data_IF_474458675438
#
_entry.id   IF_474458675438
#
_cell.length_a   1.000
_cell.length_b   1.000
_cell.length_c   1.000
_cell.angle_alpha   90.00
_cell.angle_beta   90.00
_cell.angle_gamma   90.00
#
_symmetry.space_group_name_H-M   'P 1'
#
loop_
_entity.id
_entity.type
_entity.pdbx_description
1 polymer ?
#
# COMPACT_ATOMS: atom_id res chain seq x y z
N UNK A 1 -22.32 12.98 7.70
CA UNK A 1 -21.21 12.46 7.66
C UNK A 1 -21.45 10.98 7.17
N UNK A 2 -22.16 10.26 6.30
CA UNK A 2 -21.85 8.97 5.70
C UNK A 2 -21.98 9.59 4.28
N UNK A 3 -21.87 10.54 3.76
CA UNK A 3 -21.48 11.48 2.67
C UNK A 3 -20.13 10.83 2.03
N UNK A 4 -19.28 11.10 3.40
CA UNK A 4 -17.49 11.17 3.40
C UNK A 4 -16.77 10.04 3.91
N UNK A 5 -17.71 8.90 4.22
CA UNK A 5 -17.16 7.37 4.49
C UNK A 5 -16.10 7.00 3.91
N UNK A 6 -16.06 7.01 2.46
CA UNK A 6 -15.32 6.77 1.92
C UNK A 6 -13.79 7.12 1.90
N UNK A 7 -13.79 8.80 1.79
CA UNK A 7 -12.51 8.93 1.76
C UNK A 7 -11.95 9.49 3.71
N UNK A 8 -13.29 9.57 4.52
CA UNK A 8 -12.53 9.35 6.11
C UNK A 8 -11.32 7.73 6.15
N UNK A 9 -12.12 7.20 5.39
CA UNK A 9 -11.48 5.42 4.91
C UNK A 9 -10.20 5.67 4.36
N UNK A 10 -10.46 6.32 3.39
CA UNK A 10 -8.66 6.64 2.67
C UNK A 10 -7.79 7.07 3.74
N UNK A 11 -8.05 8.35 3.81
CA UNK A 11 -7.34 8.80 5.10
C UNK A 11 -6.81 7.79 6.20
N UNK A 12 -7.67 7.46 6.83
CA UNK A 12 -7.53 6.21 7.68
C UNK A 12 -6.45 5.31 7.53
N UNK A 13 -6.80 4.81 6.19
CA UNK A 13 -5.67 4.11 5.19
C UNK A 13 -4.17 4.09 5.52
N UNK A 14 -4.03 5.77 4.87
CA UNK A 14 -2.91 6.24 5.03
C UNK A 14 -2.04 6.49 6.35
N UNK A 15 -2.98 7.20 7.28
CA UNK A 15 -2.46 6.61 8.96
C UNK A 15 -1.74 5.49 8.93
N UNK A 16 -2.87 4.64 8.92
CA UNK A 16 -1.96 2.63 9.13
C UNK A 16 -1.38 2.27 8.06
N UNK A 17 -0.58 3.12 6.90
CA UNK A 17 0.65 2.53 5.73
C UNK A 17 1.47 2.98 6.35
N UNK A 18 1.63 4.56 7.09
CA UNK A 18 2.25 5.50 7.31
C UNK A 18 3.12 4.92 8.67
N UNK A 19 2.16 4.13 10.09
CA UNK A 19 2.50 3.26 10.85
C UNK A 19 3.68 1.86 10.24
N UNK A 20 2.98 1.35 9.29
CA UNK A 20 2.88 0.18 8.73
C UNK A 20 4.48 0.56 7.95
N UNK A 21 4.95 1.50 7.51
CA UNK A 21 6.14 1.44 6.81
C UNK A 21 7.15 1.50 7.43
N UNK A 22 6.96 2.36 8.45
CA UNK A 22 7.99 2.73 9.22
C UNK A 22 8.61 0.94 10.51
N UNK A 23 7.33 0.47 10.86
CA UNK A 23 7.79 -0.66 11.33
C UNK A 23 8.31 -2.00 10.34
N UNK A 24 7.95 -2.02 9.20
CA UNK A 24 8.47 -2.71 8.39
C UNK A 24 9.51 -2.35 7.74
N UNK A 25 9.84 -1.51 7.58
CA UNK A 25 11.10 -1.13 7.11
C UNK A 25 12.80 -1.05 8.34
N UNK A 26 11.87 -0.96 9.40
CA UNK A 26 13.16 -1.49 11.12
C UNK A 26 13.14 -3.08 10.71
N UNK A 27 12.06 -3.73 10.33
CA UNK A 27 11.92 -5.52 10.56
C UNK A 27 12.84 -5.74 9.22
N UNK A 28 12.08 -5.13 7.89
CA UNK A 28 12.99 -5.69 6.64
C UNK A 28 14.48 -5.54 6.79
N UNK A 29 15.01 -4.46 7.36
CA UNK A 29 16.76 -4.52 7.21
C UNK A 29 17.33 -5.72 7.84
N UNK A 30 16.66 -6.23 8.72
CA UNK A 30 16.83 -7.06 9.68
C UNK A 30 16.49 -8.88 9.09
N UNK A 31 15.46 -8.87 8.66
CA UNK A 31 15.48 -10.22 8.37
C UNK A 31 14.52 -10.28 6.62
N UNK A 32 14.83 -9.26 6.04
CA UNK A 32 14.37 -9.47 4.66
C UNK A 32 13.22 -8.85 4.27
N UNK A 33 12.64 -7.89 3.09
CA UNK A 33 11.31 -8.05 3.13
C UNK A 33 10.87 -8.83 2.65
N UNK A 34 11.37 -9.91 1.91
CA UNK A 34 10.40 -11.04 1.09
C UNK A 34 9.89 -11.34 2.71
N UNK A 35 10.83 -12.37 3.57
CA UNK A 35 10.22 -12.97 5.03
C UNK A 35 9.48 -11.98 5.48
N UNK A 36 9.74 -10.41 6.04
CA UNK A 36 8.33 -10.01 6.12
C UNK A 36 7.09 -10.18 5.31
N UNK A 37 7.27 -10.29 4.30
CA UNK A 37 5.57 -9.98 3.58
C UNK A 37 4.93 -11.70 3.83
N UNK A 38 6.07 -12.54 3.90
CA UNK A 38 5.20 -13.76 3.76
C UNK A 38 4.24 -13.64 5.24
N UNK A 39 5.11 -12.96 6.17
CA UNK A 39 4.94 -13.38 7.92
C UNK A 39 3.81 -12.17 8.20
N UNK A 40 3.58 -11.22 7.60
CA UNK A 40 2.83 -10.36 7.83
C UNK A 40 1.21 -10.60 7.08
N UNK A 41 1.48 -11.19 6.26
CA UNK A 41 -0.10 -11.72 5.70
C UNK A 41 0.02 -13.04 6.59
N UNK A 42 0.49 -13.96 7.05
CA UNK A 42 0.05 -15.11 7.64
C UNK A 42 -0.30 -14.57 8.69
N UNK A 43 -0.27 -13.66 9.66
CA UNK A 43 -0.14 -12.80 10.43
C UNK A 43 -1.91 -12.08 10.81
N UNK A 44 -2.02 -11.34 9.33
CA UNK A 44 -3.18 -10.75 8.74
C UNK A 44 -4.20 -12.06 8.59
N UNK A 45 -4.13 -12.84 8.49
CA UNK A 45 -4.57 -13.99 7.85
C UNK A 45 -5.29 -14.50 9.34
N UNK A 46 -4.65 -14.51 10.53
CA UNK A 46 -5.67 -15.06 11.47
C UNK A 46 -6.23 -13.77 12.38
N UNK A 47 -5.48 -12.38 12.17
CA UNK A 47 -6.51 -11.12 12.74
C UNK A 47 -7.64 -11.88 12.48
N UNK A 48 -7.67 -11.15 10.89
CA UNK A 48 -9.07 -11.01 10.16
C UNK A 48 -9.90 -12.29 10.43
N UNK A 49 -9.26 -13.81 10.45
CA UNK A 49 -10.33 -14.84 10.82
C UNK A 49 -10.54 -14.92 11.95
N UNK A 50 -10.16 -14.34 13.00
CA UNK A 50 -10.79 -14.06 14.26
C UNK A 50 -11.79 -12.92 14.82
N UNK A 51 -11.47 -11.83 13.87
CA UNK A 51 -12.57 -10.78 13.14
C UNK A 51 -14.18 -11.27 12.97
N UNK A 52 -13.41 -12.05 11.39
CA UNK A 52 -14.74 -12.72 11.21
C UNK A 52 -15.22 -13.76 12.18
N UNK A 53 -14.47 -14.43 13.14
CA UNK A 53 -15.26 -15.37 13.52
C UNK A 53 -15.87 -14.71 14.69
N UNK A 54 -15.54 -13.92 15.34
CA UNK A 54 -16.44 -12.97 16.36
C UNK A 54 -17.57 -12.37 15.86
N UNK A 55 -17.59 -11.76 14.84
CA UNK A 55 -18.44 -10.52 14.39
C UNK A 55 -19.55 -11.35 13.51
N UNK A 56 -18.71 -12.67 12.64
CA UNK A 56 -19.97 -13.33 12.00
C UNK A 56 -20.04 -14.87 11.97
N UNK A 57 -19.54 -15.71 12.80
CA UNK A 57 -19.40 -16.70 13.56
C UNK A 57 -18.51 -17.64 12.18
N UNK A 58 -18.07 -16.96 11.68
CA UNK A 58 -17.51 -17.66 10.29
C UNK A 58 -15.76 -17.56 10.41
N UNK A 59 -14.95 -18.47 10.88
CA UNK A 59 -13.42 -17.91 10.86
C UNK A 59 -13.11 -17.68 9.10
N UNK A 60 -13.07 -18.69 8.23
CA UNK A 60 -12.78 -18.87 6.93
C UNK A 60 -14.19 -17.95 5.97
N UNK A 61 -14.28 -16.80 5.12
CA UNK A 61 -15.31 -16.68 4.58
C UNK A 61 -15.95 -17.62 3.75
N UNK A 62 -16.68 -18.87 3.87
CA UNK A 62 -16.96 -20.20 3.07
C UNK A 62 -18.32 -19.65 2.78
N UNK A 63 -19.02 -18.57 3.26
CA UNK A 63 -20.43 -17.86 2.51
C UNK A 63 -20.63 -17.25 1.49
N UNK A 64 -18.39 -16.79 0.92
CA UNK A 64 -18.76 -15.81 0.09
C UNK A 64 -19.13 -16.73 -1.56
N UNK A 65 -19.23 -15.76 -2.51
CA UNK A 65 -19.85 -16.82 -3.72
C UNK A 65 -18.32 -16.46 -4.28
N UNK A 66 -18.76 -17.39 -5.81
CA UNK A 66 -17.71 -17.62 -6.60
C UNK A 66 -17.05 -16.30 -7.18
N UNK A 67 -18.04 -15.45 -7.30
CA UNK A 67 -17.47 -14.25 -7.96
C UNK A 67 -16.63 -13.61 -6.93
N UNK A 68 -16.95 -12.95 -5.80
CA UNK A 68 -16.28 -12.61 -4.30
C UNK A 68 -14.70 -13.72 -4.43
N UNK A 69 -14.99 -14.95 -4.57
CA UNK A 69 -13.30 -16.03 -4.50
C UNK A 69 -12.90 -15.54 -5.48
N UNK A 70 -13.18 -15.12 -6.77
CA UNK A 70 -12.66 -15.49 -7.86
C UNK A 70 -11.87 -13.64 -8.43
N UNK A 71 -12.62 -12.57 -7.99
CA UNK A 71 -12.05 -11.53 -8.15
C UNK A 71 -11.23 -10.97 -7.49
N UNK A 72 -11.90 -11.59 -6.27
CA UNK A 72 -10.60 -11.20 -4.27
C UNK A 72 -9.38 -11.64 -4.40
N UNK A 73 -9.59 -12.70 -4.55
CA UNK A 73 -8.13 -14.04 -5.10
C UNK A 73 -7.22 -13.45 -6.21
N UNK A 74 -7.73 -13.09 -7.19
CA UNK A 74 -7.08 -12.62 -8.07
C UNK A 74 -6.59 -11.00 -7.70
N UNK A 75 -7.24 -9.85 -7.19
CA UNK A 75 -6.87 -9.18 -6.94
C UNK A 75 -5.87 -9.31 -5.77
N UNK A 76 -5.87 -10.23 -4.76
CA UNK A 76 -4.71 -10.40 -3.65
C UNK A 76 -3.42 -10.85 -4.50
N UNK A 77 -3.78 -11.91 -5.47
CA UNK A 77 -1.95 -12.17 -6.02
C UNK A 77 -1.90 -11.45 -7.01
N UNK A 78 -2.38 -9.95 -7.64
CA UNK A 78 -1.97 -9.08 -8.41
C UNK A 78 -1.44 -8.00 -7.57
N UNK A 79 -1.86 -7.76 -6.78
CA UNK A 79 -1.54 -6.50 -5.81
C UNK A 79 -0.62 -6.84 -4.55
N UNK A 80 -0.71 -7.82 -3.76
CA UNK A 80 -0.07 -8.20 -2.32
C UNK A 80 1.37 -9.28 -3.46
N UNK A 81 1.01 -10.36 -4.18
CA UNK A 81 1.80 -11.14 -4.89
C UNK A 81 2.74 -10.27 -5.54
N UNK A 82 2.06 -9.99 -6.99
CA UNK A 82 3.12 -9.47 -8.29
C UNK A 82 3.41 -7.94 -7.75
N UNK A 83 2.75 -7.23 -7.84
CA UNK A 83 2.41 -5.61 -6.83
C UNK A 83 3.89 -5.98 -6.04
N UNK A 84 3.94 -6.24 -4.70
CA UNK A 84 5.12 -6.12 -3.97
C UNK A 84 6.03 -6.83 -4.43
N UNK A 85 6.33 -8.01 -5.09
CA UNK A 85 7.71 -8.14 -5.67
C UNK A 85 8.28 -7.20 -6.36
N UNK A 86 7.44 -7.02 -7.15
CA UNK A 86 8.19 -6.02 -8.29
C UNK A 86 8.31 -4.71 -7.67
N UNK A 87 7.91 -4.13 -6.45
CA UNK A 87 7.78 -2.89 -5.56
C UNK A 87 9.06 -3.54 -4.96
N UNK A 88 9.25 -4.30 -4.41
CA UNK A 88 10.31 -4.64 -3.33
C UNK A 88 11.41 -5.22 -4.35
N UNK A 89 11.62 -5.66 -5.81
CA UNK A 89 12.83 -5.77 -6.60
C UNK A 89 12.83 -4.15 -6.99
N UNK A 90 12.44 -3.43 -7.23
CA UNK A 90 12.34 -2.17 -7.40
C UNK A 90 13.43 -0.89 -6.62
N UNK A 91 12.67 -1.50 -5.21
CA UNK A 91 13.37 -0.66 -4.08
C UNK A 91 14.89 -1.46 -3.78
N UNK A 92 15.48 -2.50 -4.56
CA UNK A 92 16.79 -3.06 -4.70
C UNK A 92 17.46 -2.58 -5.77
N UNK A 93 16.95 -2.24 -6.94
CA UNK A 93 17.47 -1.59 -8.44
C UNK A 93 17.92 -0.70 -8.16
N UNK A 94 16.69 0.74 -8.33
CA UNK A 94 16.74 1.83 -7.86
C UNK A 94 16.79 2.89 -6.57
N UNK A 95 16.50 1.91 -5.87
CA UNK A 95 16.50 2.44 -4.12
C UNK A 95 14.84 3.10 -4.15
N UNK A 96 14.86 2.84 -2.64
CA UNK A 96 13.28 3.23 -2.42
C UNK A 96 12.46 4.67 -2.67
N UNK A 97 13.56 6.23 -2.75
CA UNK A 97 13.03 7.40 -3.43
C UNK A 97 12.30 7.26 -4.97
N UNK A 98 13.16 6.58 -5.83
CA UNK A 98 12.82 6.60 -7.42
C UNK A 98 11.99 5.89 -7.34
N UNK A 99 11.55 4.38 -7.02
CA UNK A 99 10.39 3.17 -6.82
C UNK A 99 9.14 4.42 -5.96
N UNK A 100 9.36 5.01 -4.89
CA UNK A 100 7.91 5.82 -4.16
C UNK A 100 7.56 7.01 -4.98
N UNK A 101 8.31 7.58 -5.65
CA UNK A 101 7.94 8.59 -7.01
C UNK A 101 7.36 7.96 -7.78
N UNK A 102 7.79 7.04 -8.46
CA UNK A 102 6.70 5.65 -9.58
C UNK A 102 5.51 5.55 -8.90
N UNK A 103 5.29 5.18 -7.69
CA UNK A 103 4.72 4.64 -6.59
C UNK A 103 3.51 5.78 -6.56
N UNK A 104 3.67 6.99 -6.91
CA UNK A 104 2.28 8.32 -6.83
C UNK A 104 2.22 8.08 -8.12
N UNK A 105 2.06 7.68 -9.00
CA UNK A 105 1.56 7.07 -10.41
C UNK A 105 0.03 5.58 -10.17
N UNK A 106 0.22 5.56 -9.11
CA UNK A 106 -1.22 4.04 -8.41
C UNK A 106 -2.07 5.07 -8.55
N UNK A 107 -2.22 6.60 -7.94
CA UNK A 107 -3.72 6.70 -8.28
C UNK A 107 -4.14 7.04 -9.54
N UNK A 108 -3.51 7.59 -10.71
CA UNK A 108 -4.00 7.76 -12.31
C UNK A 108 -4.16 6.43 -12.38
N UNK A 109 -3.53 5.43 -11.95
CA UNK A 109 -3.29 4.11 -12.77
C UNK A 109 -4.70 3.25 -12.17
N UNK A 110 -5.26 3.95 -10.89
CA UNK A 110 -6.80 3.26 -10.18
C UNK A 110 -7.93 3.67 -10.91
N UNK A 111 -7.46 4.87 -11.00
CA UNK A 111 -8.54 5.96 -12.34
C UNK A 111 -9.34 5.48 -13.21
N UNK A 112 -8.09 5.08 -13.89
CA UNK A 112 -8.20 4.80 -15.50
C UNK A 112 -8.50 2.80 -15.46
N UNK A 113 -8.48 2.35 -14.79
CA UNK A 113 -8.33 0.99 -14.42
C UNK A 113 -10.09 0.40 -13.52
N UNK A 114 -10.33 1.70 -12.98
CA UNK A 114 -11.64 1.74 -11.97
C UNK A 114 -12.38 2.29 -13.54
N UNK A 115 -12.14 2.97 -14.33
CA UNK A 115 -12.67 3.59 -15.14
C UNK A 115 -12.95 2.77 -16.73
N UNK A 116 -12.11 1.54 -16.66
CA UNK A 116 -12.39 0.46 -17.86
C UNK A 116 -13.20 -0.70 -17.21
N UNK A 117 -12.70 -1.00 -16.07
CA UNK A 117 -13.37 -2.04 -15.71
C UNK A 117 -14.27 -2.41 -14.70
N UNK A 118 -14.72 -0.84 -13.80
CA UNK A 118 -16.13 -0.76 -13.03
C UNK A 118 -17.13 0.05 -13.84
N UNK A 119 -16.94 1.15 -14.90
CA UNK A 119 -17.40 2.10 -15.43
C UNK A 119 -17.35 3.75 -14.29
N UNK A 120 -16.41 3.50 -14.10
CA UNK A 120 -15.95 4.57 -12.76
C UNK A 120 -15.88 5.90 -13.79
N UNK A 121 -16.21 7.54 -13.12
CA UNK A 121 -16.01 8.43 -14.02
C UNK A 121 -15.71 9.30 -13.19
N UNK A 122 -14.83 10.13 -13.21
CA UNK A 122 -14.58 11.09 -11.97
C UNK A 122 -15.02 12.35 -12.51
N UNK A 123 -15.14 13.16 -11.81
CA UNK A 123 -15.74 14.74 -11.88
C UNK A 123 -14.29 15.26 -12.19
N UNK A 124 -14.61 16.84 -12.69
CA UNK A 124 -13.65 17.90 -12.66
C UNK A 124 -12.65 18.38 -11.83
N UNK A 125 -13.72 18.16 -10.43
CA UNK A 125 -12.97 18.71 -9.03
C UNK A 125 -12.27 17.42 -8.76
N UNK A 126 -12.94 16.09 -8.91
CA UNK A 126 -12.04 15.13 -8.53
C UNK A 126 -10.44 14.94 -9.10
N UNK A 127 -10.62 15.32 -10.58
CA UNK A 127 -9.29 14.83 -10.81
C UNK A 127 -8.59 15.81 -11.13
N UNK A 128 -8.80 17.20 -10.64
CA UNK A 128 -8.40 18.23 -10.25
C UNK A 128 -7.00 18.21 -9.07
N UNK A 129 -8.55 17.67 -7.97
CA UNK A 129 -7.89 17.25 -6.62
C UNK A 129 -6.80 16.40 -6.16
N UNK A 130 -7.08 15.27 -7.27
CA UNK A 130 -6.08 14.08 -7.87
C UNK A 130 -4.29 14.80 -8.21
N UNK A 131 -4.63 15.70 -9.20
CA UNK A 131 -3.44 16.27 -9.50
C UNK A 131 -2.42 17.43 -8.83
N UNK A 132 -3.52 18.30 -8.13
CA UNK A 132 -2.67 19.13 -7.11
C UNK A 132 -2.37 18.09 -5.73
N UNK A 133 -3.17 17.21 -5.14
CA UNK A 133 -2.57 16.21 -4.17
C UNK A 133 -1.21 15.22 -4.52
N UNK A 134 -0.93 14.88 -5.89
CA UNK A 134 0.35 14.31 -6.47
C UNK A 134 1.07 15.16 -6.74
N UNK A 135 0.79 16.64 -6.94
CA UNK A 135 1.75 17.38 -7.11
C UNK A 135 2.32 17.38 -5.96
N UNK A 136 1.69 17.91 -4.90
CA UNK A 136 2.49 17.89 -3.26
C UNK A 136 2.81 16.61 -2.48
N UNK A 137 2.63 15.86 -3.47
CA UNK A 137 3.47 14.23 -2.42
C UNK A 137 4.93 14.14 -3.35
N UNK A 138 4.87 14.29 -4.53
CA UNK A 138 5.78 14.75 -5.74
C UNK A 138 6.64 15.27 -5.13
N UNK A 139 6.79 16.69 -4.67
CA UNK A 139 7.41 17.95 -3.73
C UNK A 139 7.96 17.33 -2.65
N UNK A 140 7.67 16.70 -2.00
CA UNK A 140 7.69 16.02 -0.39
C UNK A 140 8.62 15.23 -0.85
N UNK A 141 8.12 14.04 -1.52
CA UNK A 141 9.31 12.69 -1.89
C UNK A 141 10.87 13.48 -2.94
N UNK A 142 10.11 14.28 -3.48
CA UNK A 142 11.64 14.79 -4.47
C UNK A 142 12.12 15.86 -3.64
N UNK A 143 11.57 16.48 -2.20
CA UNK A 143 12.97 17.04 -1.54
C UNK A 143 13.64 16.31 -0.31
N UNK A 144 13.03 15.27 0.15
CA UNK A 144 13.43 14.33 1.13
C UNK A 144 14.64 13.82 1.04
N UNK A 145 15.63 14.25 2.30
CA UNK A 145 17.26 14.12 2.17
C UNK A 145 17.18 12.30 1.99
N UNK A 146 18.17 12.20 1.03
CA UNK A 146 18.35 10.94 1.10
C UNK A 146 19.92 10.27 1.91
N UNK A 147 19.83 10.00 3.02
CA UNK A 147 20.76 9.57 3.69
C UNK A 147 21.45 8.26 2.98
N UNK A 148 22.51 8.52 1.24
CA UNK A 148 23.37 7.51 0.90
C UNK A 148 24.63 7.19 1.72
N UNK A 149 24.58 5.51 1.97
CA UNK A 149 25.75 5.37 2.47
C UNK A 149 27.23 5.66 2.44
N UNK A 150 27.14 6.30 1.34
CA UNK A 150 28.54 7.12 0.78
C UNK A 150 28.71 8.57 0.84
N UNK A 151 27.23 9.27 1.45
CA UNK A 151 27.51 10.69 1.75
C UNK A 151 27.28 11.69 0.15
N UNK A 152 27.26 10.90 -1.09
CA UNK A 152 27.07 11.84 -2.33
C UNK A 152 25.57 11.66 -2.57
N UNK A 153 25.29 13.23 -2.96
CA UNK A 153 23.58 13.48 -3.77
C UNK A 153 23.63 12.54 -4.63
N UNK A 154 22.82 11.63 -4.85
CA UNK A 154 22.14 10.76 -6.30
C UNK A 154 21.65 12.03 -6.79
N UNK A 155 22.11 12.62 -8.13
CA UNK A 155 21.69 13.71 -9.14
C UNK A 155 20.55 13.11 -9.71
N UNK A 156 18.95 13.43 -10.25
CA UNK A 156 17.85 13.22 -10.45
C UNK A 156 18.45 12.16 -12.08
N UNK A 157 19.08 12.93 -12.83
CA UNK A 157 19.50 12.24 -14.17
C UNK A 157 20.18 10.73 -13.47
N UNK A 158 21.17 10.48 -12.17
CA UNK A 158 21.11 9.26 -12.25
C UNK A 158 19.78 8.31 -12.38
N UNK A 159 18.66 8.53 -11.73
CA UNK A 159 17.82 7.46 -11.07
C UNK A 159 17.10 6.96 -12.54
N UNK A 160 17.00 7.63 -13.73
CA UNK A 160 16.80 6.96 -15.08
C UNK A 160 17.81 6.51 -15.56
N UNK A 161 18.83 5.96 -14.98
CA UNK A 161 19.63 4.66 -15.83
C UNK A 161 19.89 3.88 -15.92
N UNK A 162 18.52 2.96 -15.17
CA UNK A 162 18.16 1.78 -14.67
C UNK A 162 17.01 1.56 -15.61
N UNK A 163 16.25 1.25 -16.54
CA UNK A 163 15.30 1.12 -17.31
C UNK A 163 14.33 0.11 -16.38
N UNK A 164 14.84 -1.18 -16.23
CA UNK A 164 14.37 -2.33 -15.52
C UNK A 164 14.10 -1.67 -13.87
N UNK A 165 15.10 -1.26 -13.70
CA UNK A 165 14.60 -0.72 -12.02
C UNK A 165 13.27 0.09 -12.05
N UNK A 166 12.92 1.05 -13.32
CA UNK A 166 11.93 1.44 -13.44
C UNK A 166 10.53 1.36 -14.19
N UNK A 167 10.53 0.27 -14.92
CA UNK A 167 9.76 -0.59 -15.27
C UNK A 167 9.08 -1.34 -13.92
N UNK A 168 9.98 -2.28 -13.28
CA UNK A 168 9.76 -2.77 -11.73
C UNK A 168 8.89 -2.06 -11.02
N UNK A 169 9.13 -0.91 -10.82
CA UNK A 169 8.37 0.41 -10.12
C UNK A 169 7.09 0.63 -10.56
N UNK A 170 7.07 0.61 -12.01
CA UNK A 170 5.86 0.99 -12.76
C UNK A 170 4.85 -0.71 -12.69
N UNK A 171 4.92 -1.37 -12.92
CA UNK A 171 4.76 -2.29 -12.70
C UNK A 171 3.91 -2.98 -10.92
N UNK A 172 5.15 -2.53 -10.42
CA UNK A 172 4.46 -2.39 -8.79
C UNK A 172 2.95 -1.43 -8.40
N UNK A 173 3.29 -0.13 -9.04
CA UNK A 173 2.43 0.95 -8.80
C UNK A 173 1.01 0.19 -9.75
N UNK A 174 1.32 -0.22 -10.98
CA UNK A 174 0.04 -1.30 -11.59
C UNK A 174 -0.37 -1.93 -11.42
N UNK A 175 0.31 -2.63 -10.24
CA UNK A 175 -0.42 -4.33 -9.49
C UNK A 175 -0.91 -4.01 -8.88
N UNK A 176 -0.72 -2.54 -7.73
CA UNK A 176 -1.49 -2.14 -6.44
C UNK A 176 -2.69 -1.31 -7.06
N UNK A 177 -2.69 -0.88 -8.19
CA UNK A 177 -3.90 0.15 -8.59
C UNK A 177 -4.66 -1.23 -9.16
N UNK A 178 -4.16 -1.96 -10.03
CA UNK A 178 -5.46 -3.40 -10.65
C UNK A 178 -5.67 -3.81 -9.56
N UNK A 179 -4.98 -4.36 -8.63
CA UNK A 179 -5.34 -5.50 -7.29
C UNK A 179 -6.48 -4.06 -6.40
N UNK A 180 -6.68 -2.99 -6.50
CA UNK A 180 -7.26 -2.19 -5.83
C UNK A 180 -9.13 -2.36 -6.37
N UNK A 181 -8.43 -1.75 -7.37
CA UNK A 181 -9.97 -2.14 -8.43
C UNK A 181 -10.46 -3.15 -8.69
N UNK A 182 -10.07 -4.46 -8.68
CA UNK A 182 -10.30 -5.78 -8.42
C UNK A 182 -10.92 -5.93 -7.43
N UNK A 183 -10.47 -5.53 -6.42
CA UNK A 183 -11.09 -5.88 -4.75
C UNK A 183 -12.59 -4.85 -4.99
N UNK A 184 -12.79 -3.69 -5.43
CA UNK A 184 -13.96 -3.24 -5.27
C UNK A 184 -14.46 -4.07 -6.20
N UNK A 185 -14.77 -4.63 -7.30
CA UNK A 185 -15.44 -5.59 -8.21
C UNK A 185 -15.67 -6.54 -7.38
N UNK A 186 -15.05 -7.54 -6.26
CA UNK A 186 -14.62 -8.99 -6.12
C UNK A 186 -15.46 -8.33 -5.06
N UNK A 187 -15.55 -7.54 -4.18
CA UNK A 187 -16.97 -7.16 -2.44
C UNK A 187 -17.87 -6.82 -3.21
N UNK A 188 -18.43 -6.44 -4.32
CA UNK A 188 -20.16 -6.29 -4.66
C UNK A 188 -20.77 -7.51 -3.89
N UNK A 189 -21.25 -6.55 -3.18
CA UNK A 189 -22.29 -7.22 -1.96
C UNK A 189 -21.96 -7.78 -0.50
N UNK A 190 -20.76 -7.79 -0.72
CA UNK A 190 -20.07 -8.95 0.83
C UNK A 190 -19.14 -8.09 1.40
N UNK A 191 -19.16 -8.31 2.49
CA UNK A 191 -18.60 -7.99 3.79
C UNK A 191 -16.69 -7.73 3.38
N UNK A 192 -16.64 -6.60 4.35
CA UNK A 192 -15.25 -5.45 3.85
C UNK A 192 -13.90 -6.64 4.46
N UNK A 193 -14.55 -7.04 5.80
CA UNK A 193 -13.42 -7.49 6.36
C UNK A 193 -13.18 -9.37 5.56
N UNK A 194 -14.48 -9.72 5.63
CA UNK A 194 -14.53 -11.02 5.00
C UNK A 194 -13.32 -10.96 2.98
N UNK A 195 -13.67 -9.62 2.48
CA UNK A 195 -13.24 -9.53 1.38
C UNK A 195 -11.52 -9.19 1.47
N UNK A 196 -11.34 -8.43 2.47
CA UNK A 196 -9.84 -8.38 2.99
C UNK A 196 -9.00 -9.66 2.66
N UNK A 197 -10.24 -10.71 4.40
CA UNK A 197 -9.19 -12.34 4.39
C UNK A 197 -9.34 -12.88 3.27
N UNK A 198 -9.81 -13.04 1.84
CA UNK A 198 -9.81 -13.79 1.08
C UNK A 198 -8.73 -13.34 0.18
N UNK A 199 -8.63 -11.66 0.12
CA UNK A 199 -7.47 -11.02 -0.24
C UNK A 199 -6.19 -11.58 0.22
N UNK A 200 -6.06 -11.45 1.10
CA UNK A 200 -4.99 -11.62 2.20
C UNK A 200 -4.24 -13.16 2.02
N UNK A 201 -5.57 -14.15 2.05
CA UNK A 201 -5.42 -15.38 1.68
C UNK A 201 -4.65 -15.96 0.55
N UNK A 202 -5.22 -15.27 -0.75
CA UNK A 202 -4.66 -15.36 -2.54
C UNK A 202 -2.92 -14.81 -2.07
N UNK A 203 -3.13 -13.59 -1.28
CA UNK A 203 -1.60 -12.91 -1.27
C UNK A 203 -0.60 -13.63 -0.47
N UNK A 204 -0.94 -14.66 0.63
CA UNK A 204 -0.36 -15.44 1.54
C UNK A 204 0.05 -16.81 0.48
N UNK A 205 -1.06 -17.15 -0.20
CA UNK A 205 -0.49 -18.41 -1.13
C UNK A 205 0.51 -18.26 -2.39
N UNK A 206 0.10 -17.19 -3.01
CA UNK A 206 1.06 -16.41 -3.96
C UNK A 206 2.53 -16.32 -3.35
N UNK A 207 2.92 -15.84 -2.35
CA UNK A 207 4.15 -15.49 -1.46
C UNK A 207 4.52 -17.31 -0.87
N UNK A 208 3.64 -18.19 -0.52
CA UNK A 208 4.12 -19.27 -0.56
C UNK A 208 5.07 -19.83 -1.28
N UNK A 209 4.08 -19.88 -2.57
CA UNK A 209 4.75 -20.47 -4.00
C UNK A 209 5.86 -19.78 -4.22
N UNK A 210 6.07 -18.51 -4.32
CA UNK A 210 7.20 -17.73 -4.76
C UNK A 210 8.51 -18.39 -3.49
N UNK A 211 8.15 -18.66 -2.49
CA UNK A 211 9.20 -19.26 -1.27
C UNK A 211 9.69 -20.70 -1.55
N UNK A 212 8.49 -21.27 -2.39
CA UNK A 212 8.83 -22.15 -2.70
C UNK A 212 9.70 -22.52 -3.53
N UNK A 213 9.82 -21.88 -4.78
CA UNK A 213 10.62 -21.93 -5.90
C UNK A 213 11.93 -21.35 -5.76
N UNK A 214 11.89 -20.42 -4.88
CA UNK A 214 12.90 -19.39 -4.85
C UNK A 214 13.63 -20.51 -4.15
N UNK A 215 13.42 -21.56 -3.31
CA UNK A 215 14.49 -22.20 -2.37
C UNK A 215 14.33 -22.05 -1.07
N UNK A 216 13.96 -20.59 -0.62
CA UNK A 216 14.22 -19.51 0.67
C UNK A 216 14.00 -19.75 2.12
N UNK A 217 13.19 -20.79 2.72
CA UNK A 217 12.05 -21.25 3.39
C UNK A 217 13.09 -21.16 5.14
N UNK A 218 14.42 -21.72 4.43
CA UNK A 218 15.15 -21.14 5.70
C UNK A 218 15.71 -20.00 6.33
N UNK A 219 15.08 -18.55 5.58
CA UNK A 219 15.04 -17.56 5.73
C UNK A 219 14.34 -17.26 6.58
N UNK A 220 12.84 -17.48 6.22
CA UNK A 220 11.70 -17.56 7.00
C UNK A 220 11.87 -18.37 8.51
N UNK A 221 12.21 -19.52 8.86
CA UNK A 221 12.89 -19.81 10.04
C UNK A 221 13.77 -19.24 11.13
N UNK A 222 14.90 -18.87 10.42
CA UNK A 222 15.51 -17.36 11.03
C UNK A 222 15.18 -16.37 11.09
N UNK A 223 14.03 -15.39 10.34
CA UNK A 223 13.09 -14.59 10.42
C UNK A 223 12.79 -14.53 11.75
N UNK A 224 11.78 -15.81 11.99
CA UNK A 224 10.41 -15.95 13.24
C UNK A 224 11.82 -16.10 14.95
N UNK A 225 13.07 -16.57 14.57
CA UNK A 225 13.87 -16.19 15.82
C UNK A 225 14.09 -15.02 16.15
N UNK A 226 13.99 -13.59 15.27
CA UNK A 226 14.77 -12.60 15.84
C UNK A 226 13.43 -11.95 16.14
N UNK A 227 13.47 -12.29 17.50
CA UNK A 227 12.17 -11.68 18.67
C UNK A 227 12.13 -9.90 18.35
N UNK A 228 13.14 -8.97 18.08
CA UNK A 228 13.01 -7.76 17.47
C UNK A 228 12.29 -7.36 16.66
N UNK A 229 12.61 -8.24 15.34
CA UNK A 229 11.99 -7.93 14.06
C UNK A 229 10.76 -8.42 14.11
N UNK A 230 10.86 -9.52 14.63
CA UNK A 230 9.12 -10.27 14.89
C UNK A 230 7.84 -9.04 15.64
N UNK A 231 8.56 -8.22 16.85
CA UNK A 231 7.83 -7.60 17.16
C UNK A 231 7.65 -6.59 16.03
N UNK A 232 8.32 -5.80 15.49
CA UNK A 232 8.36 -4.91 14.09
C UNK A 232 6.94 -5.54 13.28
N UNK A 233 7.13 -6.61 12.44
CA UNK A 233 6.37 -7.39 12.23
C UNK A 233 4.73 -7.37 12.55
N UNK A 234 4.74 -7.98 13.21
CA UNK A 234 3.45 -7.85 14.49
C UNK A 234 2.71 -7.04 14.60
N UNK A 235 3.10 -5.59 15.06
CA UNK A 235 2.75 -4.30 15.29
C UNK A 235 2.60 -3.85 13.55
N UNK A 236 3.42 -3.92 12.65
CA UNK A 236 3.18 -3.53 11.41
C UNK A 236 2.36 -4.38 10.52
N UNK A 237 1.53 -5.44 10.90
CA UNK A 237 0.34 -6.62 10.53
C UNK A 237 -0.53 -6.00 10.69
N UNK A 238 -1.01 -5.42 12.14
CA UNK A 238 -2.15 -5.02 12.62
C UNK A 238 -1.85 -3.73 12.01
N UNK A 239 -1.62 -2.98 11.47
CA UNK A 239 -1.88 -1.36 10.98
C UNK A 239 -2.10 -1.59 9.67
N UNK A 240 -0.95 -2.54 8.88
CA UNK A 240 -0.96 -2.68 7.42
C UNK A 240 -2.06 -3.39 6.94
N UNK A 241 -1.44 -4.96 6.84
CA UNK A 241 -2.44 -5.77 6.19
C UNK A 241 -4.13 -6.23 6.68
N UNK A 242 -4.05 -5.97 7.93
CA UNK A 242 -5.12 -6.19 8.82
C UNK A 242 -5.72 -5.18 9.02
N UNK A 243 -5.52 -3.82 9.66
CA UNK A 243 -6.46 -2.31 9.67
C UNK A 243 -5.83 -1.96 8.51
N UNK A 244 -5.12 -1.59 7.88
CA UNK A 244 -4.86 -0.63 6.79
C UNK A 244 -5.90 -1.09 5.43
N UNK A 245 -5.18 -2.51 4.89
CA UNK A 245 -5.93 -3.05 4.13
C UNK A 245 -7.83 -3.07 3.96
N UNK A 246 -7.96 -3.17 5.26
CA UNK A 246 -9.56 -2.80 5.35
C UNK A 246 -9.98 -1.94 5.22
N UNK A 247 -9.60 -0.76 5.66
CA UNK A 247 -9.88 0.64 5.52
C UNK A 247 -9.57 0.82 4.33
N UNK A 248 -8.91 0.43 3.44
CA UNK A 248 -8.95 0.49 2.06
C UNK A 248 -10.06 0.17 0.78
N UNK A 249 -10.45 -1.17 1.21
CA UNK A 249 -11.44 -1.63 0.88
C UNK A 249 -12.70 -1.28 1.09
N UNK A 250 -13.12 -0.78 2.37
CA UNK A 250 -13.99 0.35 2.55
C UNK A 250 -13.69 1.86 1.97
N UNK A 251 -12.97 2.18 1.97
CA UNK A 251 -12.68 3.12 1.08
C UNK A 251 -13.06 3.24 -0.57
N UNK A 252 -13.16 1.72 -0.83
CA UNK A 252 -13.32 1.85 -2.56
C UNK A 252 -14.61 1.01 -2.39
N UNK A 253 -14.99 1.06 -1.33
CA UNK A 253 -16.37 0.44 -1.31
C UNK A 253 -17.45 1.84 -1.48
N UNK A 254 -17.06 2.70 -0.46
CA UNK A 254 -17.77 4.31 -0.67
C UNK A 254 -17.25 5.38 -1.42
N UNK A 255 -16.49 5.25 -2.00
CA UNK A 255 -15.79 6.42 -3.02
C UNK A 255 -15.43 5.46 -4.22
N UNK A 256 -14.88 6.73 -5.56
CA UNK A 256 -14.32 6.29 -6.30
C UNK A 256 -12.93 6.04 -6.01
N UNK A 257 -12.60 4.53 -6.86
CA UNK A 257 -10.92 4.11 -6.91
C UNK A 257 -10.28 5.18 -6.89
N UNK A 258 -10.19 5.67 -8.03
CA UNK A 258 -8.97 6.87 -8.22
C UNK A 258 -8.91 7.97 -7.03
N UNK A 259 -9.68 8.14 -6.32
CA UNK A 259 -9.97 9.16 -5.09
C UNK A 259 -9.52 8.80 -4.04
N UNK A 260 -9.95 7.11 -3.73
CA UNK A 260 -9.60 6.69 -2.43
C UNK A 260 -8.01 6.43 -2.77
N UNK A 261 -7.26 5.85 -3.70
CA UNK A 261 -6.08 5.45 -4.32
C UNK A 261 -5.37 7.04 -3.81
N UNK A 262 -5.76 8.42 -4.19
CA UNK A 262 -5.38 9.40 -4.04
C UNK A 262 -4.94 9.84 -2.55
N UNK A 263 -6.27 9.40 -1.32
CA UNK A 263 -5.69 10.16 -0.16
C UNK A 263 -5.03 8.78 -0.12
N UNK A 264 -5.00 6.96 -0.15
CA UNK A 264 -4.14 6.25 0.70
C UNK A 264 -2.95 6.77 -0.34
N UNK A 265 -2.57 7.49 -1.21
CA UNK A 265 -1.38 7.98 -1.65
C UNK A 265 -0.99 9.01 -0.58
N UNK A 266 -1.02 9.46 0.57
CA UNK A 266 -0.63 10.62 1.40
C UNK A 266 0.16 9.83 2.07
N UNK A 267 0.82 8.93 2.35
CA UNK A 267 1.72 8.22 3.34
C UNK A 267 3.09 8.88 3.51
N UNK A 268 3.56 9.26 2.08
CA UNK A 268 5.10 10.10 2.24
C UNK A 268 4.97 11.75 2.77
N UNK A 269 3.76 12.21 2.71
CA UNK A 269 2.91 13.21 3.48
C UNK A 269 2.97 13.01 4.96
N UNK A 270 2.12 11.68 5.41
CA UNK A 270 1.61 11.83 6.72
C UNK A 270 3.20 11.35 7.54
N UNK A 271 4.29 10.82 6.97
CA UNK A 271 5.47 10.38 7.41
C UNK A 271 5.99 11.49 8.31
N UNK A 272 6.25 12.71 7.54
CA UNK A 272 6.92 13.96 7.94
C UNK A 272 6.67 14.18 10.00
N UNK A 273 5.75 13.92 9.99
CA UNK A 273 5.62 14.39 11.51
C UNK A 273 6.28 13.63 12.65
N UNK A 274 6.05 12.37 12.50
CA UNK A 274 6.66 11.10 12.57
C UNK A 274 8.02 10.92 12.81
N UNK A 275 8.92 11.59 11.39
CA UNK A 275 10.16 11.35 11.00
C UNK A 275 10.90 12.38 12.01
N UNK A 276 10.12 13.73 12.40
CA UNK A 276 10.54 14.33 12.66
C UNK A 276 10.91 14.42 14.63
N UNK A 277 9.83 14.16 15.27
CA UNK A 277 9.35 13.48 16.52
C UNK A 277 9.89 12.61 17.08
N UNK A 278 10.22 11.77 16.16
CA UNK A 278 10.79 10.06 16.67
C UNK A 278 12.25 10.09 16.14
N UNK A 279 12.71 10.90 15.19
CA UNK A 279 14.06 10.41 14.25
C UNK A 279 15.02 11.66 14.49
N UNK A 280 14.18 12.86 14.52
CA UNK A 280 14.64 13.73 14.51
C UNK A 280 15.33 14.49 13.59
N UNK A 281 15.01 14.02 12.51
CA UNK A 281 14.88 14.56 10.67
C UNK A 281 14.60 16.02 10.56
N UNK A 282 15.65 16.65 10.10
CA UNK A 282 15.55 18.17 9.79
C UNK A 282 14.32 17.78 7.98
N UNK A 283 13.39 18.71 8.48
CA UNK A 283 12.46 19.34 7.16
C UNK A 283 12.77 20.61 6.35
N UNK A 284 12.75 20.10 5.30
CA UNK A 284 13.24 21.13 4.06
C UNK A 284 11.55 21.79 4.24
N UNK A 285 12.11 23.03 3.51
CA UNK A 285 10.69 23.95 3.61
C UNK A 285 9.88 23.41 2.26
N UNK A 286 10.85 22.72 1.43
CA UNK A 286 9.67 22.37 0.31
C UNK A 286 9.20 21.15 0.18
N UNK A 287 9.07 20.36 1.75
CA UNK A 287 8.05 19.13 1.93
C UNK A 287 7.49 19.94 2.68
N UNK A 288 7.61 20.86 3.18
CA UNK A 288 6.55 21.71 4.06
C UNK A 288 5.23 22.15 2.95
N UNK A 289 5.90 22.84 2.40
CA UNK A 289 4.63 23.29 1.11
C UNK A 289 4.31 22.13 0.17
N UNK A 290 4.87 21.24 -0.33
CA UNK A 290 4.61 20.03 -0.61
C UNK A 290 3.11 19.27 0.05
N UNK A 291 3.78 19.25 1.39
CA UNK A 291 2.52 18.83 2.15
C UNK A 291 1.38 19.51 1.83
N UNK A 292 1.38 20.86 2.43
CA UNK A 292 0.40 22.03 2.22
C UNK A 292 -0.33 21.72 1.12
N UNK A 293 0.30 21.65 -0.02
CA UNK A 293 -0.26 21.09 -1.50
C UNK A 293 -1.03 19.96 -1.80
N UNK A 294 -0.40 19.21 -1.19
CA UNK A 294 -1.28 18.10 -0.97
C UNK A 294 -2.73 17.65 0.10
N UNK A 295 -2.58 18.59 1.05
CA UNK A 295 -3.62 18.64 1.46
C UNK A 295 -4.55 19.53 1.24
N UNK A 296 -4.57 20.43 0.73
CA UNK A 296 -5.49 21.38 -0.32
C UNK A 296 -6.16 20.62 -1.08
N UNK A 297 -5.40 20.00 -2.04
CA UNK A 297 -5.72 18.85 -3.44
C UNK A 297 -6.90 17.87 -2.50
N UNK A 298 -6.40 17.31 -1.20
CA UNK A 298 -7.09 16.99 -0.64
C UNK A 298 -8.83 17.02 -0.53
N UNK A 299 -8.58 18.49 -0.04
CA UNK A 299 -9.86 19.22 0.31
C UNK A 299 -10.87 19.23 -0.92
N UNK A 300 -10.32 19.15 -2.05
CA UNK A 300 -11.82 18.99 -3.17
C UNK A 300 -12.14 17.79 -3.52
N UNK A 301 -11.76 17.01 -2.37
CA UNK A 301 -12.86 15.64 -2.59
C UNK A 301 -14.31 15.44 -1.56
N UNK A 302 -13.84 16.82 -0.48
CA UNK A 302 -15.14 16.84 -0.11
C UNK A 302 -15.81 18.07 -0.38
N UNK A 303 -15.89 18.34 -1.41
CA UNK A 303 -16.37 19.81 -2.01
C UNK A 303 -17.99 19.24 -2.85
#
# INVERSE_FOLDING_TARGET
>A
MEQYYGEIAGIATAFCWTATSMFFEAAGKRIGSLSVNLIRLLMAFFLLGTVNWLYRGLFLPLDASVHNWLWLALSGLVGFTIGDLLLFQAFVVVGARVSMLIMALSPPMAAISGWIILGETLEYSAILGMVITLTGIMMVVLNRPVKTKNGKKTKLKDWFNNPLGLLLAFGGATGQAIGLVLSKKGMEGYDVVASTHIRVMAGFIGFVIVFFFMKRWHKVFIALKNKQAMKGVTIGAFFGPFLGVSFSLLAVQHTLTGIASTLMALVPVLIIPPAVIFFKEKINVMEIIGAVIAFVGVGLFFL
#
